data_IF_519949192993
#
_entry.id   IF_519949192993
#
_cell.length_a   1.000
_cell.length_b   1.000
_cell.length_c   1.000
_cell.angle_alpha   90.00
_cell.angle_beta   90.00
_cell.angle_gamma   90.00
#
_symmetry.space_group_name_H-M   'P 1'
#
loop_
_entity.id
_entity.type
_entity.pdbx_description
1 polymer ?
#
# COMPACT_ATOMS: atom_id res chain seq x y z
N UNK A 1 56.32 -5.96 29.61
CA UNK A 1 56.40 -7.60 30.02
C UNK A 1 56.09 -7.69 28.69
N UNK A 2 56.30 -9.19 28.12
CA UNK A 2 55.66 -10.11 26.83
C UNK A 2 53.75 -9.86 26.66
N UNK A 3 53.29 -9.95 25.87
CA UNK A 3 53.08 -10.50 24.35
C UNK A 3 51.98 -9.56 23.95
N UNK A 4 51.98 -9.70 22.77
CA UNK A 4 52.34 -10.07 21.08
C UNK A 4 52.78 -9.27 20.10
N UNK A 5 52.09 -9.94 19.26
CA UNK A 5 52.52 -9.26 17.61
C UNK A 5 51.81 -9.73 16.44
N UNK A 6 51.63 -8.72 15.25
CA UNK A 6 52.22 -8.58 13.84
C UNK A 6 50.74 -9.34 13.02
N UNK A 7 50.85 -8.38 11.56
CA UNK A 7 50.22 -8.60 10.25
C UNK A 7 50.61 -9.54 9.64
N UNK A 8 50.62 -9.55 8.23
CA UNK A 8 48.95 -10.30 7.89
C UNK A 8 49.17 -11.06 6.29
N UNK A 9 48.42 -11.59 5.79
CA UNK A 9 47.97 -12.14 4.39
C UNK A 9 46.72 -12.19 3.76
N UNK A 10 46.34 -12.17 2.50
CA UNK A 10 46.73 -11.71 1.36
C UNK A 10 46.46 -12.48 0.54
N UNK A 11 45.93 -13.12 -0.70
CA UNK A 11 45.77 -14.35 -2.06
C UNK A 11 44.34 -14.69 -1.39
N UNK A 12 43.84 -15.28 -2.37
CA UNK A 12 44.30 -15.91 -4.07
C UNK A 12 42.92 -15.81 -5.04
N UNK A 13 43.19 -14.64 -6.25
CA UNK A 13 43.41 -15.26 -7.63
C UNK A 13 42.14 -15.88 -8.27
N UNK A 14 42.64 -15.88 -9.47
CA UNK A 14 40.86 -15.89 -10.42
C UNK A 14 41.15 -17.40 -11.37
N UNK A 15 39.92 -17.99 -11.83
CA UNK A 15 39.84 -18.30 -13.00
C UNK A 15 38.39 -18.94 -13.32
N UNK A 16 37.61 -19.17 -14.38
CA UNK A 16 37.43 -18.60 -15.54
C UNK A 16 36.97 -19.76 -16.59
N UNK A 17 35.49 -19.15 -17.36
CA UNK A 17 35.13 -20.38 -18.42
C UNK A 17 33.64 -21.22 -17.85
N UNK A 18 32.89 -21.45 -19.01
CA UNK A 18 31.99 -22.44 -18.54
C UNK A 18 30.64 -21.98 -19.56
N UNK A 19 30.71 -21.80 -20.71
CA UNK A 19 29.54 -21.65 -21.59
C UNK A 19 28.79 -23.31 -22.37
N UNK A 20 27.44 -23.64 -22.14
CA UNK A 20 27.16 -24.38 -22.90
C UNK A 20 25.68 -24.35 -23.17
N UNK A 21 24.91 -24.46 -24.25
CA UNK A 21 23.56 -24.44 -24.60
C UNK A 21 22.63 -25.87 -24.43
N UNK A 22 21.65 -25.43 -24.63
CA UNK A 22 20.64 -26.74 -25.37
C UNK A 22 20.99 -27.95 -25.27
N UNK A 23 19.80 -28.94 -24.57
CA UNK A 23 19.31 -30.01 -25.21
C UNK A 23 18.13 -30.51 -24.28
N UNK A 24 17.23 -30.30 -25.14
CA UNK A 24 15.93 -31.35 -25.29
C UNK A 24 15.81 -32.64 -25.27
N UNK A 25 15.22 -33.41 -24.59
CA UNK A 25 15.22 -35.36 -24.56
C UNK A 25 13.63 -35.76 -24.42
N UNK A 26 12.73 -35.86 -25.30
CA UNK A 26 11.62 -36.70 -24.86
C UNK A 26 12.09 -38.11 -24.10
N UNK A 27 10.49 -37.97 -23.59
CA UNK A 27 10.48 -39.68 -23.37
C UNK A 27 8.92 -40.15 -23.47
N UNK A 28 8.58 -41.09 -24.26
CA UNK A 28 7.11 -40.98 -24.85
C UNK A 28 6.87 -42.22 -24.63
N UNK A 29 5.80 -43.08 -24.34
CA UNK A 29 5.55 -44.33 -24.39
C UNK A 29 5.90 -45.07 -23.30
N UNK A 30 5.17 -46.58 -22.88
CA UNK A 30 4.00 -47.31 -23.52
C UNK A 30 3.35 -47.49 -22.11
N UNK A 31 1.86 -47.30 -22.24
CA UNK A 31 0.68 -47.99 -22.05
C UNK A 31 0.51 -48.43 -20.86
N UNK A 32 -0.32 -48.00 -19.99
CA UNK A 32 -1.93 -48.95 -19.83
C UNK A 32 -3.01 -48.11 -19.86
N UNK A 33 -4.13 -48.67 -20.44
CA UNK A 33 -5.59 -48.44 -20.17
C UNK A 33 -6.78 -49.72 -20.23
N UNK A 34 -7.71 -49.78 -20.42
CA UNK A 34 -8.75 -48.25 -19.93
C UNK A 34 -9.21 -48.06 -19.00
N UNK A 35 -10.03 -47.41 -18.37
CA UNK A 35 -11.10 -47.57 -17.42
C UNK A 35 -12.04 -46.42 -17.51
N UNK A 36 -12.59 -45.91 -18.66
CA UNK A 36 -14.19 -44.91 -18.86
C UNK A 36 -15.03 -45.99 -18.90
N UNK A 37 -15.64 -45.82 -18.36
CA UNK A 37 -16.55 -47.10 -17.89
C UNK A 37 -17.52 -47.02 -16.56
N UNK A 38 -17.70 -45.63 -15.89
CA UNK A 38 -18.50 -45.42 -14.68
C UNK A 38 -19.83 -44.45 -14.85
N UNK A 39 -19.59 -43.48 -15.62
CA UNK A 39 -20.07 -42.03 -15.99
C UNK A 39 -21.54 -42.58 -17.03
N UNK A 40 -21.76 -43.77 -16.93
CA UNK A 40 -22.84 -44.39 -17.99
C UNK A 40 -24.09 -45.18 -17.54
N UNK A 41 -23.76 -45.71 -16.47
CA UNK A 41 -25.28 -46.12 -15.31
C UNK A 41 -25.74 -45.79 -14.10
N UNK A 42 -26.07 -44.54 -14.27
CA UNK A 42 -27.04 -43.67 -13.66
C UNK A 42 -28.39 -42.55 -14.32
N UNK A 43 -28.26 -43.10 -15.58
CA UNK A 43 -29.29 -41.88 -16.34
C UNK A 43 -29.73 -43.02 -16.75
N UNK A 44 -30.39 -44.56 -16.53
CA UNK A 44 -31.67 -44.65 -17.02
C UNK A 44 -32.41 -46.37 -15.81
N UNK A 45 -32.76 -45.17 -14.81
CA UNK A 45 -33.64 -45.78 -14.05
C UNK A 45 -34.57 -45.14 -12.93
N UNK A 46 -34.73 -43.71 -13.63
CA UNK A 46 -35.65 -42.61 -13.13
C UNK A 46 -37.10 -42.09 -13.62
N UNK A 47 -37.71 -43.34 -14.64
CA UNK A 47 -38.96 -43.68 -15.44
C UNK A 47 -39.95 -44.47 -14.85
N UNK A 48 -40.98 -44.49 -14.51
CA UNK A 48 -41.83 -45.43 -14.32
C UNK A 48 -41.60 -46.24 -13.10
N UNK A 49 -41.98 -45.65 -12.13
CA UNK A 49 -41.87 -46.25 -10.95
C UNK A 49 -42.54 -45.03 -9.64
N UNK A 50 -43.96 -44.42 -9.73
CA UNK A 50 -43.98 -43.18 -9.36
C UNK A 50 -45.58 -42.64 -9.52
N UNK A 51 -46.41 -43.05 -9.41
CA UNK A 51 -47.61 -42.35 -8.99
C UNK A 51 -47.93 -42.10 -7.20
N UNK A 52 -48.52 -41.51 -7.25
CA UNK A 52 -49.00 -41.05 -5.69
C UNK A 52 -47.74 -40.60 -4.52
N UNK A 53 -47.48 -39.96 -4.70
CA UNK A 53 -46.93 -39.33 -3.45
C UNK A 53 -47.14 -37.73 -3.31
N UNK A 54 -47.51 -36.88 -1.94
CA UNK A 54 -48.09 -35.64 -1.78
C UNK A 54 -46.54 -34.77 -1.53
N UNK A 55 -47.20 -33.49 -2.14
CA UNK A 55 -45.73 -32.32 -2.30
C UNK A 55 -45.96 -32.01 -1.02
N UNK A 56 -44.64 -31.96 -0.11
CA UNK A 56 -44.48 -31.76 0.84
C UNK A 56 -43.18 -30.97 1.20
N UNK A 57 -41.79 -31.96 0.33
CA UNK A 57 -40.51 -31.32 0.85
C UNK A 57 -39.90 -29.92 0.22
N UNK A 58 -40.70 -29.95 -0.98
CA UNK A 58 -40.73 -28.69 -2.00
C UNK A 58 -40.57 -27.04 -1.01
N UNK A 59 -41.52 -27.13 0.23
CA UNK A 59 -41.65 -25.95 0.91
C UNK A 59 -40.70 -25.49 1.95
N UNK A 60 -39.46 -26.80 2.90
CA UNK A 60 -38.52 -26.38 3.21
C UNK A 60 -37.42 -25.51 2.89
N UNK A 61 -36.99 -25.93 1.57
CA UNK A 61 -36.02 -25.61 0.48
C UNK A 61 -36.58 -24.27 0.38
N UNK A 62 -37.74 -23.56 0.50
CA UNK A 62 -38.48 -22.35 0.13
C UNK A 62 -38.25 -21.60 1.12
N UNK A 63 -38.55 -22.19 2.21
CA UNK A 63 -38.56 -21.86 3.90
C UNK A 63 -37.17 -20.89 4.45
N UNK A 64 -36.51 -21.92 4.12
CA UNK A 64 -34.36 -21.84 4.22
C UNK A 64 -34.10 -20.26 3.01
N UNK A 65 -34.67 -19.88 1.75
CA UNK A 65 -34.27 -18.83 1.40
C UNK A 65 -35.38 -17.61 1.90
N UNK A 66 -36.64 -17.85 2.23
CA UNK A 66 -37.54 -17.17 2.52
C UNK A 66 -36.92 -16.35 3.90
N UNK A 67 -36.83 -17.28 5.21
CA UNK A 67 -36.21 -16.78 6.52
C UNK A 67 -35.27 -15.68 6.13
N UNK A 68 -34.43 -15.80 5.37
CA UNK A 68 -33.09 -14.50 4.89
C UNK A 68 -33.74 -14.10 4.68
N UNK A 69 -34.60 -13.62 4.03
CA UNK A 69 -35.89 -12.18 3.47
C UNK A 69 -36.77 -11.86 4.64
N UNK A 70 -37.11 -12.61 5.76
CA UNK A 70 -37.81 -12.36 6.44
C UNK A 70 -37.40 -11.47 7.62
N UNK A 71 -35.90 -11.58 8.14
CA UNK A 71 -35.39 -11.07 9.13
C UNK A 71 -35.19 -9.85 9.25
N UNK A 72 -34.80 -9.15 8.13
CA UNK A 72 -34.66 -7.95 7.62
C UNK A 72 -35.53 -6.78 7.35
N UNK A 73 -36.35 -6.05 8.69
CA UNK A 73 -37.36 -4.95 8.92
C UNK A 73 -35.98 -4.14 8.84
N UNK A 74 -35.48 -3.66 7.33
CA UNK A 74 -34.94 -2.62 6.70
C UNK A 74 -34.21 -1.40 7.54
N UNK A 75 -32.76 -2.04 8.07
CA UNK A 75 -31.54 -1.25 7.89
C UNK A 75 -31.53 -1.58 6.79
N UNK A 76 -30.95 -0.71 5.98
CA UNK A 76 -30.28 -0.33 4.56
C UNK A 76 -28.95 -0.81 4.74
N UNK A 77 -28.53 -2.41 4.68
CA UNK A 77 -27.38 -2.78 4.34
C UNK A 77 -27.21 -3.09 3.27
N UNK A 78 -25.70 -2.50 3.26
CA UNK A 78 -25.42 -2.25 1.39
C UNK A 78 -24.24 -1.99 1.41
N UNK A 79 -23.69 -2.86 2.60
CA UNK A 79 -22.07 -2.95 2.27
C UNK A 79 -21.66 -4.53 2.92
N UNK A 80 -21.19 -5.02 2.82
CA UNK A 80 -20.96 -7.08 2.86
C UNK A 80 -19.79 -7.70 2.82
N UNK A 81 -19.20 -7.91 4.13
CA UNK A 81 -17.85 -8.29 4.16
C UNK A 81 -17.62 -9.86 3.86
N UNK A 82 -16.67 -10.00 3.50
CA UNK A 82 -16.23 -11.37 3.08
C UNK A 82 -14.79 -11.65 3.78
N UNK A 83 -14.41 -13.01 3.89
CA UNK A 83 -12.84 -13.53 4.19
C UNK A 83 -12.13 -13.56 2.96
N UNK A 84 -12.58 -14.00 1.90
CA UNK A 84 -12.19 -14.31 0.94
C UNK A 84 -12.22 -13.21 -0.68
N UNK A 85 -11.60 -12.89 -1.54
CA UNK A 85 -11.49 -11.73 -2.41
C UNK A 85 -12.90 -12.22 -3.19
N UNK A 86 -13.39 -11.11 -3.74
CA UNK A 86 -14.91 -10.99 -4.31
C UNK A 86 -15.15 -11.42 -5.27
N UNK A 87 -14.23 -12.68 -6.35
CA UNK A 87 -14.05 -13.41 -8.04
C UNK A 87 -14.62 -14.14 -7.98
N UNK A 88 -15.10 -15.00 -6.56
CA UNK A 88 -15.89 -16.12 -6.69
C UNK A 88 -17.24 -16.21 -7.31
N UNK A 89 -18.57 -16.73 -8.12
CA UNK A 89 -19.28 -16.76 -8.69
C UNK A 89 -20.48 -16.53 -7.25
N UNK A 90 -20.28 -17.06 -6.23
CA UNK A 90 -20.84 -16.84 -5.13
C UNK A 90 -19.59 -16.11 -4.44
N UNK A 91 -20.08 -15.11 -3.73
CA UNK A 91 -18.95 -14.77 -2.32
C UNK A 91 -20.15 -15.09 -1.29
N UNK A 92 -18.81 -15.72 -0.13
CA UNK A 92 -19.55 -16.02 1.22
C UNK A 92 -19.52 -14.67 2.30
N UNK A 93 -20.28 -13.85 2.27
CA UNK A 93 -20.87 -12.95 3.29
C UNK A 93 -20.53 -13.60 4.78
N UNK A 94 -19.87 -12.59 5.70
CA UNK A 94 -19.95 -12.70 6.92
C UNK A 94 -19.67 -11.67 8.02
N UNK A 95 -20.38 -11.33 8.74
CA UNK A 95 -20.17 -10.05 9.83
C UNK A 95 -18.87 -10.52 10.87
N UNK A 96 -18.69 -11.51 10.68
CA UNK A 96 -17.54 -12.08 11.94
C UNK A 96 -15.73 -12.76 11.53
N UNK A 97 -14.98 -12.16 12.20
CA UNK A 97 -13.44 -12.18 11.84
C UNK A 97 -12.76 -12.41 13.31
N UNK A 98 -11.78 -12.98 12.51
CA UNK A 98 -10.71 -13.18 13.99
C UNK A 98 -9.31 -12.70 13.34
N UNK A 99 -8.38 -12.33 14.49
CA UNK A 99 -7.11 -12.63 13.95
C UNK A 99 -6.49 -13.71 13.21
N UNK A 100 -5.70 -13.15 11.92
CA UNK A 100 -5.90 -14.33 10.51
C UNK A 100 -6.39 -14.31 9.35
N UNK A 101 -7.88 -13.79 9.71
CA UNK A 101 -8.45 -13.65 8.93
C UNK A 101 -8.46 -12.43 7.60
N UNK A 102 -8.20 -12.58 6.37
CA UNK A 102 -8.46 -11.04 5.94
C UNK A 102 -9.80 -10.77 5.67
N UNK A 103 -10.21 -9.15 5.14
CA UNK A 103 -11.19 -8.65 5.32
C UNK A 103 -11.38 -8.09 3.83
N UNK A 104 -12.76 -8.57 3.05
CA UNK A 104 -12.52 -7.60 1.50
C UNK A 104 -14.50 -7.31 1.82
N UNK A 105 -14.57 -6.13 1.58
CA UNK A 105 -16.07 -5.71 1.22
C UNK A 105 -16.36 -5.44 -0.12
N UNK A 106 -17.81 -5.67 -0.68
CA UNK A 106 -18.42 -5.30 -1.54
C UNK A 106 -19.71 -4.40 -1.12
N UNK A 107 -19.66 -2.77 -1.66
CA UNK A 107 -20.91 -2.00 -1.62
C UNK A 107 -21.37 -1.93 -2.55
N UNK A 108 -22.77 -1.86 -2.97
CA UNK A 108 -24.18 -1.84 -3.68
C UNK A 108 -24.47 -0.86 -3.49
N UNK A 109 -24.78 0.20 -4.93
CA UNK A 109 -24.64 1.59 -4.41
C UNK A 109 -26.43 1.42 -5.68
N UNK A 110 -27.53 2.24 -4.90
CA UNK A 110 -28.79 2.46 -5.75
C UNK A 110 -28.83 3.28 -6.50
N UNK A 111 -27.65 4.10 -7.01
CA UNK A 111 -26.95 4.85 -7.96
C UNK A 111 -25.65 4.47 -8.54
N UNK A 112 -24.99 4.92 -9.48
CA UNK A 112 -23.57 4.88 -10.16
C UNK A 112 -23.15 5.35 -9.06
N UNK A 113 -21.54 5.09 -8.70
CA UNK A 113 -20.54 5.29 -7.75
C UNK A 113 -20.32 6.44 -7.76
N UNK A 114 -20.11 7.47 -9.18
CA UNK A 114 -19.88 8.90 -9.00
C UNK A 114 -20.95 10.03 -8.42
N UNK A 115 -21.83 9.76 -8.02
CA UNK A 115 -22.79 9.66 -7.50
C UNK A 115 -22.71 9.96 -5.63
N UNK A 116 -21.77 9.49 -5.45
CA UNK A 116 -21.18 9.52 -3.76
C UNK A 116 -19.75 9.69 -4.11
N UNK A 117 -19.18 10.48 -4.50
CA UNK A 117 -17.77 10.88 -4.98
C UNK A 117 -17.83 12.14 -4.89
N UNK A 118 -16.86 12.73 -3.49
CA UNK A 118 -16.52 13.85 -3.72
C UNK A 118 -14.90 14.25 -4.44
N UNK A 119 -15.20 14.69 -5.74
CA UNK A 119 -14.44 14.84 -7.05
C UNK A 119 -13.93 13.24 -7.56
N UNK A 120 -13.36 12.71 -6.55
CA UNK A 120 -12.47 11.17 -7.13
C UNK A 120 -12.41 10.15 -5.62
N UNK A 121 -12.87 10.86 -4.18
CA UNK A 121 -12.46 10.17 -3.33
C UNK A 121 -14.15 9.72 -2.89
N UNK A 122 -14.06 8.37 -2.55
CA UNK A 122 -15.21 7.58 -1.67
C UNK A 122 -14.92 8.08 -0.66
N UNK A 123 -15.41 8.62 0.67
CA UNK A 123 -15.09 8.59 2.47
C UNK A 123 -16.54 7.99 2.90
N UNK A 124 -15.73 7.23 3.70
CA UNK A 124 -16.32 6.19 5.21
C UNK A 124 -16.22 6.87 6.08
N UNK A 125 -18.16 7.01 6.58
CA UNK A 125 -17.69 7.24 8.15
C UNK A 125 -17.33 5.56 9.06
N UNK A 126 -16.57 5.46 9.42
CA UNK A 126 -16.19 3.79 10.22
C UNK A 126 -16.27 4.46 11.62
N UNK A 127 -17.45 3.90 12.38
CA UNK A 127 -17.33 4.27 14.09
C UNK A 127 -17.00 2.91 14.19
N UNK A 128 -16.06 2.54 15.60
CA UNK A 128 -16.13 1.84 16.38
C UNK A 128 -16.60 1.75 17.23
N UNK A 129 -16.45 0.66 18.30
CA UNK A 129 -17.15 -0.05 19.50
C UNK A 129 -16.45 -1.53 20.13
N UNK A 130 -16.33 -1.62 21.12
CA UNK A 130 -16.63 -3.05 21.69
C UNK A 130 -17.98 -3.47 22.04
N UNK A 131 -17.91 -4.64 21.87
CA UNK A 131 -19.79 -5.33 21.81
C UNK A 131 -20.21 -5.08 23.42
N UNK A 132 -21.11 -4.50 23.45
CA UNK A 132 -21.86 -4.51 24.22
C UNK A 132 -22.15 -2.67 25.05
N UNK A 133 -21.02 -2.23 24.42
CA UNK A 133 -20.87 -0.68 24.72
C UNK A 133 -21.59 0.56 24.30
N UNK A 134 -21.96 1.69 24.25
CA UNK A 134 -22.62 2.05 23.40
C UNK A 134 -22.06 3.54 22.73
N UNK A 135 -20.92 4.13 23.43
CA UNK A 135 -20.06 4.60 22.66
C UNK A 135 -19.55 4.28 21.63
N UNK A 136 -19.67 5.32 20.78
CA UNK A 136 -18.84 5.06 19.54
C UNK A 136 -17.26 5.94 18.84
N UNK A 137 -16.50 6.11 19.08
CA UNK A 137 -15.61 6.67 17.87
C UNK A 137 -15.73 6.71 16.36
N UNK A 138 -15.80 7.93 15.85
CA UNK A 138 -16.25 7.99 14.51
C UNK A 138 -14.33 8.24 13.92
N UNK A 139 -14.10 7.73 12.81
CA UNK A 139 -12.74 7.83 11.65
C UNK A 139 -13.54 7.99 10.18
N UNK A 140 -12.41 8.87 9.66
CA UNK A 140 -12.97 9.11 8.14
C UNK A 140 -11.66 7.93 7.50
N UNK A 141 -11.93 6.72 6.67
CA UNK A 141 -11.85 5.92 5.81
C UNK A 141 -11.69 6.47 4.17
N UNK A 142 -10.88 7.13 3.33
CA UNK A 142 -10.83 7.25 1.87
C UNK A 142 -10.11 6.33 1.26
N UNK A 143 -11.12 6.27 -0.13
CA UNK A 143 -11.04 5.13 -0.91
C UNK A 143 -10.71 6.46 -2.12
N UNK A 144 -9.25 6.28 -3.02
CA UNK A 144 -9.28 6.92 -4.32
C UNK A 144 -10.09 5.83 -5.55
N UNK A 145 -10.73 6.93 -5.77
CA UNK A 145 -11.97 6.08 -6.59
C UNK A 145 -11.45 6.52 -8.49
N UNK A 146 -10.36 7.19 -8.54
CA UNK A 146 -9.55 8.07 -10.17
C UNK A 146 -9.42 6.46 -10.97
N UNK A 147 -9.55 5.35 -10.65
CA UNK A 147 -9.05 4.33 -11.40
C UNK A 147 -10.32 3.30 -11.18
N UNK A 148 -11.48 3.34 -10.63
CA UNK A 148 -12.59 2.75 -10.54
C UNK A 148 -13.81 2.67 -11.71
N UNK A 149 -14.40 2.13 -12.01
CA UNK A 149 -15.31 2.40 -12.91
C UNK A 149 -16.55 2.88 -12.41
N UNK A 150 -16.64 3.88 -12.20
CA UNK A 150 -17.62 5.29 -11.47
C UNK A 150 -18.79 5.23 -12.20
N UNK A 151 -19.31 4.62 -13.34
CA UNK A 151 -20.57 4.46 -13.71
C UNK A 151 -21.39 3.00 -13.36
N UNK A 152 -20.61 2.12 -12.09
CA UNK A 152 -20.76 0.62 -11.72
C UNK A 152 -21.45 1.24 -10.83
N UNK A 153 -22.37 0.14 -10.44
CA UNK A 153 -23.79 0.34 -9.61
C UNK A 153 -23.06 -1.07 -7.77
N UNK A 154 -21.68 -1.19 -8.23
CA UNK A 154 -21.03 -1.83 -7.21
C UNK A 154 -19.37 -2.13 -7.48
N UNK A 155 -19.15 -1.66 -6.16
CA UNK A 155 -17.31 -1.87 -5.82
C UNK A 155 -17.23 -2.88 -4.98
N UNK A 156 -15.80 -3.29 -5.24
CA UNK A 156 -14.96 -4.39 -4.29
C UNK A 156 -13.97 -3.32 -3.90
N UNK A 157 -13.50 -3.41 -2.75
CA UNK A 157 -12.76 -2.86 -1.94
C UNK A 157 -12.04 -3.72 -0.98
N UNK A 158 -10.48 -3.80 -0.63
CA UNK A 158 -9.68 -4.20 0.26
C UNK A 158 -10.27 -3.67 1.70
N UNK A 159 -10.20 -4.80 3.07
CA UNK A 159 -10.24 -3.63 4.53
C UNK A 159 -8.85 -4.64 4.67
N UNK A 160 -8.65 -5.85 5.10
CA UNK A 160 -7.29 -5.95 5.05
C UNK A 160 -7.26 -6.94 4.32
N UNK A 161 -6.64 -6.90 3.26
CA UNK A 161 -6.50 -7.91 2.40
C UNK A 161 -4.96 -8.34 2.42
N UNK A 162 -4.85 -9.50 2.16
CA UNK A 162 -3.45 -10.13 2.08
C UNK A 162 -2.83 -9.15 0.75
N UNK A 163 -1.32 -9.32 1.17
CA UNK A 163 -0.68 -8.11 0.54
C UNK A 163 0.02 -8.11 -1.38
N UNK A 164 -0.36 -9.26 -1.37
CA UNK A 164 0.00 -10.02 -2.71
C UNK A 164 -1.00 -9.46 -3.48
N UNK A 165 -2.28 -9.84 -2.74
CA UNK A 165 -3.88 -9.28 -3.35
C UNK A 165 -4.65 -8.43 -3.26
N UNK A 166 -4.04 -7.61 -2.46
CA UNK A 166 -4.34 -6.00 -2.03
C UNK A 166 -4.37 -4.49 -3.81
N UNK A 167 -5.87 -4.19 -3.94
CA UNK A 167 -6.01 -3.67 -4.76
C UNK A 167 -6.42 -2.02 -4.68
N UNK A 168 -6.77 -1.98 -3.28
CA UNK A 168 -7.54 -0.61 -2.94
C UNK A 168 -6.34 0.46 -2.78
N UNK A 169 -6.57 1.18 -3.58
CA UNK A 169 -5.72 2.60 -3.01
C UNK A 169 -6.12 3.73 -2.31
N UNK A 170 -5.95 4.08 -0.98
CA UNK A 170 -6.17 4.60 -0.05
C UNK A 170 -6.13 6.44 -0.59
N UNK A 171 -7.35 7.18 -0.69
CA UNK A 171 -7.00 8.20 -0.72
C UNK A 171 -6.00 8.92 0.40
N UNK A 172 -5.33 9.98 0.64
CA UNK A 172 -5.01 10.78 2.20
C UNK A 172 -5.91 10.64 2.88
N UNK A 173 -5.52 10.55 4.42
CA UNK A 173 -6.24 10.43 5.66
C UNK A 173 -5.84 9.02 6.01
N UNK A 174 -7.08 8.54 6.99
CA UNK A 174 -6.39 6.98 7.70
C UNK A 174 -7.03 6.19 6.60
N UNK A 175 -6.30 5.07 6.32
CA UNK A 175 -6.46 3.59 5.68
C UNK A 175 -7.03 2.88 6.70
N UNK A 176 -7.42 1.89 6.19
CA UNK A 176 -8.21 0.58 6.87
C UNK A 176 -7.65 -0.30 7.67
N UNK A 177 -6.48 -0.68 7.42
CA UNK A 177 -5.52 -1.30 8.08
C UNK A 177 -4.93 -0.54 9.11
N UNK A 178 -4.79 0.93 8.97
CA UNK A 178 -4.29 1.74 10.00
C UNK A 178 -5.26 1.73 11.33
N UNK A 179 -6.81 2.02 10.99
CA UNK A 179 -7.67 2.43 12.24
C UNK A 179 -8.02 0.74 12.41
N UNK A 180 -8.21 0.13 11.86
CA UNK A 180 -8.12 -1.09 12.66
C UNK A 180 -6.91 -1.41 13.68
N UNK A 181 -5.49 -1.47 12.90
CA UNK A 181 -4.47 -1.33 14.00
C UNK A 181 -4.59 -0.17 15.04
N UNK A 182 -4.88 0.85 15.18
CA UNK A 182 -5.13 2.01 16.37
C UNK A 182 -5.85 1.00 16.97
N UNK A 183 -7.43 0.75 17.05
CA UNK A 183 -8.33 0.21 17.77
C UNK A 183 -8.01 -1.16 18.07
N UNK A 184 -7.45 -2.01 17.55
CA UNK A 184 -7.05 -3.18 17.91
C UNK A 184 -5.66 -3.08 19.09
N UNK A 185 -4.98 -2.70 19.14
CA UNK A 185 -3.57 -2.09 19.98
C UNK A 185 -4.18 -1.65 21.55
N UNK A 186 -5.75 -1.10 21.61
CA UNK A 186 -6.55 -0.62 22.84
C UNK A 186 -7.40 -1.87 23.25
N UNK A 187 -7.86 -2.36 22.20
CA UNK A 187 -8.91 -3.68 22.63
C UNK A 187 -8.53 -4.99 23.67
N UNK A 188 -9.39 -5.45 24.35
CA UNK A 188 -8.23 -6.81 25.11
C UNK A 188 -8.89 -7.44 24.54
N UNK A 189 -7.71 -8.73 24.23
CA UNK A 189 -7.96 -10.04 23.73
C UNK A 189 -8.81 -10.43 23.79
N UNK A 190 -9.68 -11.64 22.63
CA UNK A 190 -10.69 -12.18 23.12
C UNK A 190 -11.94 -11.25 23.22
N UNK A 191 -12.15 -9.99 23.06
CA UNK A 191 -13.11 -9.25 22.81
C UNK A 191 -13.24 -8.93 21.18
N UNK A 192 -15.00 -8.75 20.99
CA UNK A 192 -15.21 -8.62 19.44
C UNK A 192 -15.24 -6.81 19.83
N UNK A 193 -14.50 -6.04 18.90
CA UNK A 193 -14.54 -5.04 18.96
C UNK A 193 -16.00 -5.05 17.10
N UNK A 194 -16.65 -3.88 17.02
CA UNK A 194 -17.60 -3.72 15.78
C UNK A 194 -16.87 -2.58 15.09
N UNK A 195 -16.60 -2.55 13.49
CA UNK A 195 -16.51 -1.76 12.81
C UNK A 195 -17.52 -1.42 12.05
N UNK A 196 -18.39 -0.45 11.89
CA UNK A 196 -19.24 0.12 11.62
C UNK A 196 -19.04 0.90 10.26
N UNK A 197 -19.34 0.65 9.05
CA UNK A 197 -19.00 1.12 7.77
C UNK A 197 -20.46 2.28 7.72
N UNK A 198 -20.29 3.59 6.84
CA UNK A 198 -21.43 4.10 6.25
C UNK A 198 -20.66 5.10 5.26
N UNK A 199 -21.25 5.15 4.43
CA UNK A 199 -21.63 6.38 3.18
C UNK A 199 -22.71 6.77 3.11
N UNK A 200 -22.94 7.94 2.66
CA UNK A 200 -24.78 8.37 3.09
C UNK A 200 -25.39 7.64 3.96
N UNK A 201 -26.13 6.95 3.15
CA UNK A 201 -27.51 6.20 3.76
C UNK A 201 -27.24 4.99 3.78
N UNK A 202 -26.15 4.55 2.85
CA UNK A 202 -25.65 2.74 2.94
C UNK A 202 -24.54 2.77 3.95
N UNK A 203 -25.12 1.41 4.81
CA UNK A 203 -24.39 0.94 5.88
C UNK A 203 -24.21 -0.68 5.72
N UNK A 204 -23.18 -0.99 6.52
CA UNK A 204 -22.77 -2.47 7.01
C UNK A 204 -21.67 -2.14 8.40
N UNK A 205 -21.79 -3.34 9.29
CA UNK A 205 -20.93 -3.67 10.16
C UNK A 205 -20.35 -4.95 9.87
N UNK A 206 -18.96 -5.37 10.53
CA UNK A 206 -18.32 -6.36 11.48
C UNK A 206 -17.72 -6.48 12.41
N UNK A 207 -17.70 -7.81 13.44
CA UNK A 207 -17.04 -7.96 14.20
C UNK A 207 -15.29 -8.21 14.04
N UNK A 208 -14.90 -7.79 14.73
CA UNK A 208 -13.13 -8.43 14.77
C UNK A 208 -12.45 -9.12 16.22
N UNK A 209 -12.63 -10.03 16.48
CA UNK A 209 -11.62 -10.51 17.84
C UNK A 209 -10.01 -11.19 17.39
N UNK A 210 -9.20 -10.31 18.47
CA UNK A 210 -7.83 -10.72 18.22
C UNK A 210 -7.87 -12.00 19.37
N UNK A 211 -6.51 -12.37 19.13
CA UNK A 211 -5.91 -13.65 20.27
C UNK A 211 -4.60 -12.55 20.95
N UNK A 212 -3.88 -11.78 20.51
CA UNK A 212 -3.14 -11.11 21.19
C UNK A 212 -2.82 -9.93 20.45
N UNK A 213 -2.23 -8.68 21.02
CA UNK A 213 -1.73 -7.28 20.40
C UNK A 213 -0.48 -7.74 19.85
N UNK A 214 0.52 -8.60 20.25
CA UNK A 214 1.53 -8.98 19.35
C UNK A 214 1.40 -9.16 17.67
N UNK A 215 0.55 -11.24 18.22
CA UNK A 215 -0.08 -11.19 16.76
C UNK A 215 -0.60 -10.75 16.16
N UNK A 216 -1.88 -9.60 16.11
CA UNK A 216 -2.32 -9.22 16.00
C UNK A 216 -1.39 -8.06 15.35
N UNK A 217 -0.53 -7.48 15.38
CA UNK A 217 0.40 -6.27 14.84
C UNK A 217 1.67 -6.93 13.68
N UNK A 218 2.23 -7.96 14.47
CA UNK A 218 2.70 -9.04 13.06
C UNK A 218 2.09 -8.80 11.99
N UNK A 219 0.10 -10.03 12.10
CA UNK A 219 -0.54 -10.06 11.13
C UNK A 219 -0.89 -8.50 10.46
N UNK A 220 -0.90 -7.67 11.04
CA UNK A 220 -1.20 -6.15 10.49
C UNK A 220 -0.52 -5.45 9.98
N UNK A 221 1.11 -5.46 9.81
CA UNK A 221 2.02 -5.10 9.53
C UNK A 221 2.69 -4.85 8.23
N UNK A 222 2.79 -6.22 7.61
CA UNK A 222 2.84 -5.97 6.24
C UNK A 222 1.64 -5.71 5.53
N UNK A 223 0.37 -5.52 5.95
CA UNK A 223 -0.76 -5.24 4.59
C UNK A 223 -0.76 -3.79 5.34
N UNK A 224 -0.18 -3.23 5.87
CA UNK A 224 -0.43 -1.84 6.39
C UNK A 224 0.78 -1.07 5.24
N UNK A 225 1.66 -1.78 5.62
CA UNK A 225 3.29 -1.82 4.24
C UNK A 225 2.48 -1.45 3.16
N UNK A 226 2.09 -2.67 2.54
CA UNK A 226 1.15 -2.59 1.20
C UNK A 226 0.37 -1.76 0.91
N UNK A 227 -0.64 -0.89 2.02
CA UNK A 227 -1.13 -0.06 1.56
C UNK A 227 -0.63 1.22 1.52
N UNK A 228 0.52 1.82 2.28
CA UNK A 228 1.19 3.00 2.19
C UNK A 228 2.23 2.89 1.10
N UNK A 229 2.66 1.33 0.13
CA UNK A 229 3.30 1.61 -1.01
C UNK A 229 2.28 2.26 -1.92
N UNK A 230 0.38 2.01 -2.03
CA UNK A 230 -0.09 2.54 -3.15
C UNK A 230 -0.10 4.28 -2.55
N UNK A 231 0.07 4.81 -1.54
CA UNK A 231 0.18 6.50 -0.92
C UNK A 231 1.02 6.52 -1.84
N UNK A 232 2.37 6.43 -1.44
CA UNK A 232 3.89 6.63 -2.18
C UNK A 232 3.33 6.70 -3.78
N UNK A 233 2.84 5.74 -4.52
CA UNK A 233 2.61 5.83 -5.59
C UNK A 233 1.54 6.56 -5.87
N UNK A 234 0.94 6.88 -5.22
CA UNK A 234 0.05 8.38 -5.49
C UNK A 234 0.12 10.02 -5.52
N UNK A 235 1.01 9.81 -3.82
CA UNK A 235 1.90 10.66 -4.21
C UNK A 235 2.60 11.45 -5.31
N UNK A 236 3.49 10.42 -5.45
CA UNK A 236 4.31 10.59 -6.81
C UNK A 236 3.87 11.07 -8.07
N UNK A 237 2.59 10.31 -8.13
CA UNK A 237 1.94 10.62 -9.78
C UNK A 237 1.33 11.79 -9.52
N UNK A 238 0.47 12.20 -8.42
CA UNK A 238 0.28 13.62 -8.38
C UNK A 238 1.33 14.91 -8.03
N UNK A 239 2.72 14.65 -7.56
CA UNK A 239 3.58 15.64 -7.56
C UNK A 239 4.51 15.85 -9.31
N UNK A 240 4.07 17.53 -9.07
CA UNK A 240 4.81 18.12 -10.24
C UNK A 240 6.47 18.33 -10.21
N UNK A 241 7.14 18.30 -11.17
CA UNK A 241 8.28 18.79 -11.06
C UNK A 241 8.36 20.46 -10.95
N UNK A 242 9.11 21.14 -10.21
CA UNK A 242 9.25 21.99 -9.86
C UNK A 242 9.86 22.98 -11.24
N UNK A 243 9.21 24.46 -10.62
CA UNK A 243 9.41 24.98 -12.07
C UNK A 243 10.93 25.56 -12.04
N UNK A 244 11.69 25.34 -11.30
CA UNK A 244 13.45 25.70 -10.96
C UNK A 244 14.03 24.35 -12.01
N UNK A 245 13.35 23.06 -12.65
CA UNK A 245 14.10 22.01 -13.53
C UNK A 245 13.87 22.85 -14.72
N UNK A 246 12.50 23.66 -15.12
CA UNK A 246 12.86 24.35 -16.35
C UNK A 246 14.01 25.66 -16.75
N UNK A 247 14.13 26.10 -15.62
CA UNK A 247 15.26 27.06 -14.95
C UNK A 247 16.53 26.05 -16.22
N UNK A 248 17.66 27.73 -16.50
CA UNK A 248 18.84 27.76 -16.87
C UNK A 248 19.63 27.51 -16.09
N UNK A 249 19.99 26.39 -15.66
CA UNK A 249 21.43 25.57 -14.61
C UNK A 249 22.84 26.73 -14.12
N UNK A 250 22.76 27.53 -13.54
CA UNK A 250 24.19 27.96 -13.10
C UNK A 250 25.30 26.93 -12.79
N UNK A 251 26.85 27.55 -12.87
CA UNK A 251 27.45 27.00 -12.29
C UNK A 251 28.36 27.46 -10.58
N UNK A 252 28.72 26.43 -9.78
CA UNK A 252 29.07 27.53 -8.39
C UNK A 252 30.66 27.77 -8.74
N UNK A 253 31.34 29.00 -7.93
CA UNK A 253 32.99 29.20 -8.28
C UNK A 253 33.47 28.49 -6.86
N UNK A 254 32.50 27.97 -6.01
CA UNK A 254 33.24 26.73 -5.15
C UNK A 254 33.71 26.04 -5.79
N UNK A 255 34.78 25.30 -5.58
CA UNK A 255 34.56 23.75 -6.38
C UNK A 255 34.20 22.06 -5.31
N UNK A 256 34.18 23.47 -4.13
CA UNK A 256 33.42 22.28 -2.94
C UNK A 256 32.16 21.78 -3.31
N UNK A 257 30.77 23.40 -3.92
CA UNK A 257 30.22 22.84 -4.75
C UNK A 257 29.80 22.89 -5.87
N UNK A 258 30.78 22.01 -6.46
CA UNK A 258 30.84 21.18 -8.30
C UNK A 258 29.53 19.83 -7.96
N UNK A 259 29.12 20.14 -9.28
CA UNK A 259 28.58 19.39 -9.28
C UNK A 259 28.31 17.97 -8.96
N UNK A 260 29.96 17.31 -9.51
CA UNK A 260 30.61 15.89 -8.82
C UNK A 260 30.92 15.95 -7.41
N UNK A 261 30.68 16.95 -6.48
CA UNK A 261 31.13 17.05 -5.35
C UNK A 261 29.52 16.44 -4.64
N UNK A 262 28.37 17.48 -4.74
CA UNK A 262 27.25 17.62 -4.12
C UNK A 262 26.27 16.25 -4.70
N UNK A 263 26.55 15.68 -5.95
CA UNK A 263 25.88 13.78 -6.19
C UNK A 263 26.36 12.73 -5.26
N UNK A 264 27.78 13.29 -4.58
CA UNK A 264 28.04 12.74 -3.48
C UNK A 264 27.25 12.24 -2.25
N UNK A 265 26.21 13.23 -2.09
CA UNK A 265 25.52 13.32 -0.66
C UNK A 265 24.25 12.76 -1.38
N UNK A 266 23.85 12.24 -2.77
CA UNK A 266 22.76 11.52 -2.70
C UNK A 266 22.82 9.97 -2.40
N UNK A 267 21.45 9.10 -2.43
CA UNK A 267 21.55 7.96 -1.95
C UNK A 267 22.51 7.29 -3.16
N UNK A 268 23.43 6.28 -2.68
CA UNK A 268 24.65 5.13 -3.10
C UNK A 268 24.32 4.53 -4.99
N UNK A 269 22.79 4.76 -4.81
CA UNK A 269 22.24 3.87 -5.98
C UNK A 269 21.62 4.95 -7.47
N UNK A 270 21.92 6.05 -6.83
CA UNK A 270 21.23 7.22 -7.08
C UNK A 270 21.38 7.28 -9.08
N UNK A 271 20.83 7.35 -9.89
CA UNK A 271 21.14 7.90 -11.20
C UNK A 271 20.64 9.23 -11.43
N UNK A 272 21.52 10.69 -11.32
CA UNK A 272 21.28 11.79 -11.23
C UNK A 272 20.50 11.93 -13.14
N UNK A 273 19.23 12.21 -13.48
CA UNK A 273 18.18 12.69 -14.42
C UNK A 273 18.41 14.24 -14.56
N UNK A 274 18.22 14.92 -13.83
CA UNK A 274 17.94 16.52 -13.77
C UNK A 274 18.67 17.37 -12.78
N UNK A 275 19.47 17.83 -13.12
CA UNK A 275 20.54 18.75 -12.09
C UNK A 275 20.72 20.68 -12.45
N UNK A 276 20.10 21.68 -11.61
CA UNK A 276 19.63 22.93 -11.83
C UNK A 276 20.23 23.61 -10.63
N UNK A 277 20.90 24.32 -11.13
CA UNK A 277 21.35 25.35 -9.72
C UNK A 277 21.19 26.49 -10.10
N UNK A 278 20.49 27.83 -9.34
CA UNK A 278 19.79 28.82 -9.62
C UNK A 278 20.78 30.11 -9.51
N UNK A 279 20.55 31.26 -10.25
CA UNK A 279 21.58 32.33 -10.10
C UNK A 279 21.82 32.63 -8.57
N UNK A 280 22.78 33.63 -8.78
CA UNK A 280 22.97 34.70 -7.33
C UNK A 280 24.25 34.30 -6.25
N UNK A 281 24.84 34.65 -5.25
CA UNK A 281 26.13 34.37 -5.14
C UNK A 281 26.31 32.76 -4.57
N UNK A 282 27.08 32.06 -4.63
CA UNK A 282 27.42 31.06 -3.94
C UNK A 282 27.10 30.40 -2.58
N UNK A 283 26.90 31.02 -1.68
CA UNK A 283 26.40 31.08 -0.28
C UNK A 283 26.14 32.59 0.54
N UNK A 284 25.54 32.66 1.65
CA UNK A 284 25.23 33.43 2.16
C UNK A 284 25.52 32.84 3.95
N UNK A 285 25.72 34.29 4.48
CA UNK A 285 25.96 34.04 5.82
C UNK A 285 24.67 34.26 6.85
N UNK A 286 24.25 33.35 7.80
CA UNK A 286 23.28 33.18 8.73
C UNK A 286 23.60 34.10 9.76
N UNK A 287 22.56 34.32 10.72
CA UNK A 287 23.36 35.15 11.83
C UNK A 287 22.38 35.00 12.65
N UNK A 288 21.93 34.43 14.16
CA UNK A 288 21.08 35.02 15.45
C UNK A 288 20.84 36.69 15.50
N UNK A 289 19.80 37.37 15.82
CA UNK A 289 19.18 38.21 16.36
C UNK A 289 20.25 39.39 16.84
N UNK A 290 21.40 38.87 17.54
CA UNK A 290 22.34 39.64 17.95
C UNK A 290 23.46 39.61 16.97
N UNK A 291 23.16 39.34 15.59
CA UNK A 291 24.35 39.66 14.64
C UNK A 291 25.54 38.65 14.37
N UNK A 292 25.05 37.45 15.33
CA UNK A 292 26.46 36.49 15.91
C UNK A 292 26.09 35.44 14.52
N UNK A 293 27.77 35.12 13.44
CA UNK A 293 27.55 34.44 13.00
C UNK A 293 27.52 32.72 13.49
N UNK A 294 26.55 32.19 12.90
CA UNK A 294 26.01 30.77 12.67
C UNK A 294 26.48 30.00 11.81
N UNK A 295 26.40 30.12 11.10
CA UNK A 295 26.67 29.31 9.60
C UNK A 295 26.76 30.02 8.57
N UNK A 296 27.48 29.68 7.35
CA UNK A 296 27.01 30.04 5.96
C UNK A 296 26.17 28.80 4.86
N UNK A 297 25.40 29.11 4.58
CA UNK A 297 24.76 28.23 3.66
C UNK A 297 24.71 28.47 2.27
N UNK A 298 24.05 27.60 1.22
CA UNK A 298 23.92 27.88 0.05
C UNK A 298 23.11 29.03 -0.29
N UNK A 299 23.44 30.11 -0.82
CA UNK A 299 22.09 31.14 -1.47
C UNK A 299 21.00 30.51 -2.35
N UNK A 300 22.32 29.81 -3.65
CA UNK A 300 21.26 29.36 -4.54
C UNK A 300 20.08 28.28 -4.52
N UNK A 301 19.31 27.65 -4.83
CA UNK A 301 18.69 26.34 -4.90
C UNK A 301 19.71 25.45 -5.33
N UNK A 302 19.49 24.57 -5.18
CA UNK A 302 20.09 23.37 -6.31
C UNK A 302 18.95 22.36 -6.22
N UNK A 303 18.32 22.22 -7.45
CA UNK A 303 17.80 21.21 -7.64
C UNK A 303 18.21 19.84 -8.16
N UNK A 304 17.87 18.96 -7.89
CA UNK A 304 18.31 17.48 -7.97
C UNK A 304 16.80 16.68 -8.56
N UNK A 305 17.18 16.50 -9.83
CA UNK A 305 16.24 14.98 -9.75
C UNK A 305 16.86 13.61 -10.40
N UNK A 306 16.95 12.02 -9.82
CA UNK A 306 17.39 11.06 -9.61
C UNK A 306 16.49 9.92 -9.73
N UNK A 307 16.56 8.90 -10.27
CA UNK A 307 16.08 7.66 -10.12
C UNK A 307 17.22 6.92 -9.10
N UNK A 308 16.57 6.57 -8.36
CA UNK A 308 17.34 5.20 -7.39
C UNK A 308 17.50 3.66 -8.16
N UNK A 309 18.34 3.49 -8.25
CA UNK A 309 18.41 1.95 -9.23
C UNK A 309 18.22 0.72 -8.64
N UNK A 310 18.06 0.69 -7.44
CA UNK A 310 17.92 -0.14 -6.69
C UNK A 310 15.68 -0.50 -6.06
N UNK A 311 15.23 0.43 -6.09
CA UNK A 311 13.26 0.38 -5.91
C UNK A 311 12.96 0.88 -7.59
N UNK A 312 13.86 1.12 -8.13
CA UNK A 312 13.14 2.07 -9.69
C UNK A 312 12.69 2.89 -9.19
N UNK A 313 12.37 3.77 -8.60
CA UNK A 313 11.73 4.79 -8.07
C UNK A 313 12.46 6.32 -8.58
N UNK A 314 11.68 7.28 -8.89
CA UNK A 314 12.20 8.70 -9.16
C UNK A 314 12.11 9.33 -7.82
N UNK A 315 12.44 10.39 -7.57
CA UNK A 315 12.89 11.49 -7.02
C UNK A 315 13.30 12.88 -7.28
N UNK A 316 12.98 13.92 -6.42
CA UNK A 316 13.50 15.41 -6.81
C UNK A 316 13.88 15.97 -5.00
N UNK A 317 14.47 17.07 -5.52
CA UNK A 317 15.29 17.43 -3.71
C UNK A 317 16.02 18.89 -4.12
N UNK A 318 15.96 19.51 -2.87
CA UNK A 318 15.67 21.36 -3.13
C UNK A 318 17.89 20.72 -2.18
N UNK A 319 18.46 20.52 -2.58
CA UNK A 319 19.76 20.42 -1.67
C UNK A 319 20.46 21.76 -1.32
N UNK A 320 19.70 21.68 0.17
CA UNK A 320 20.67 22.93 0.88
C UNK A 320 21.96 22.69 1.63
N UNK A 321 23.21 23.55 1.29
CA UNK A 321 24.44 22.94 1.35
C UNK A 321 25.19 23.63 3.05
N UNK A 322 25.72 23.61 3.82
CA UNK A 322 25.49 24.21 5.08
C UNK A 322 27.01 24.21 5.90
N UNK A 323 27.50 24.91 6.18
CA UNK A 323 28.74 25.21 6.83
C UNK A 323 28.94 25.90 7.79
N UNK A 324 29.21 24.99 9.78
CA UNK A 324 28.98 25.69 10.50
C UNK A 324 30.74 26.76 11.09
N UNK A 325 29.88 27.80 11.67
CA UNK A 325 31.13 28.81 11.76
C UNK A 325 31.94 28.42 12.85
N UNK A 326 33.39 28.58 12.81
CA UNK A 326 34.24 27.70 13.76
C UNK A 326 34.94 28.94 14.10
N UNK A 327 34.23 30.38 14.18
CA UNK A 327 35.18 31.27 14.55
C UNK A 327 36.34 31.70 13.59
N UNK A 328 36.96 33.40 14.19
CA UNK A 328 38.03 33.50 13.12
C UNK A 328 37.88 33.35 11.67
N UNK A 329 37.17 33.74 11.08
CA UNK A 329 36.56 34.09 9.46
C UNK A 329 36.16 32.03 8.87
N UNK A 330 36.88 31.28 9.82
CA UNK A 330 36.49 29.41 9.89
C UNK A 330 35.28 29.21 9.43
N UNK A 331 35.17 28.43 8.87
CA UNK A 331 33.94 27.57 8.37
C UNK A 331 34.04 25.71 8.60
N UNK A 332 33.75 25.14 9.03
CA UNK A 332 33.98 23.43 9.91
C UNK A 332 33.32 22.89 8.48
N UNK A 333 32.82 21.43 7.98
CA UNK A 333 32.56 20.57 7.26
C UNK A 333 31.42 21.01 6.54
N UNK A 334 31.52 20.52 5.11
CA UNK A 334 30.01 20.90 4.67
C UNK A 334 28.83 19.54 5.17
N UNK A 335 27.92 20.28 5.59
CA UNK A 335 26.59 19.09 5.98
C UNK A 335 25.58 19.49 4.75
N UNK A 336 24.57 18.67 4.63
CA UNK A 336 23.79 18.67 3.63
C UNK A 336 22.01 18.39 4.36
N UNK A 337 21.07 19.15 4.07
CA UNK A 337 19.74 19.51 4.04
C UNK A 337 19.05 19.03 2.76
N UNK A 338 18.35 18.10 3.10
CA UNK A 338 17.58 17.36 1.64
C UNK A 338 16.01 16.64 2.04
N UNK A 339 15.31 17.66 1.63
CA UNK A 339 13.86 17.82 1.11
C UNK A 339 13.53 16.57 -0.02
N UNK A 340 13.60 14.98 0.33
CA UNK A 340 13.86 14.59 -1.24
C UNK A 340 11.87 14.16 -1.52
N UNK A 341 11.84 14.48 -2.54
CA UNK A 341 9.71 14.06 -2.52
C UNK A 341 10.11 12.83 -3.44
N UNK A 342 9.23 12.02 -3.55
CA UNK A 342 9.09 10.86 -4.69
C UNK A 342 8.16 11.77 -5.88
N UNK A 343 8.54 11.23 -7.20
CA UNK A 343 8.00 11.55 -8.34
C UNK A 343 7.82 10.51 -9.59
N UNK A 344 6.45 10.63 -10.65
CA UNK A 344 7.25 9.89 -11.48
C UNK A 344 7.90 9.95 -12.26
N UNK A 345 8.80 9.30 -12.42
CA UNK A 345 10.04 9.01 -13.87
C UNK A 345 9.30 9.63 -15.42
N UNK A 346 8.31 9.46 -14.92
CA UNK A 346 7.69 10.12 -16.38
C UNK A 346 7.60 11.56 -16.82
N UNK A 347 7.62 12.24 -15.43
CA UNK A 347 7.15 13.77 -15.36
C UNK A 347 8.64 14.68 -15.22
N UNK A 348 9.92 13.59 -14.94
CA UNK A 348 11.45 14.53 -15.20
C UNK A 348 11.67 14.85 -16.25
N UNK A 349 11.31 14.12 -16.87
CA UNK A 349 12.29 14.38 -18.40
C UNK A 349 12.00 15.83 -19.05
#
# INVERSE_FOLDING_TARGET
MRKFSFLPQIGISSSRFGIASLLTAAVLLSLSQPTQAQLGKMIKKAGAAAKDAKPADAAEAAKKAEDVSAATKKKNISIFFSKTKLSSATPQYTTEFQEGDNIYARIVFPKPIKEYLSGNILTFDVAYKQQGDDDYSVNYVKIDASKINQEATQLDFDVLAKPAEATTRYAQFMQAPSLIGMVMQHASPGKKEEFKWKIEDLEGSFFLTMKSAAGFTSFITPIQQKANAFKQDDDASQADLPGEFAEKSYAFNDPQLSKAAIIKFLPANAQVLKFVVGPGDDYKVMKNELGIILYKQTARYIMVAYKDKTSGNCYYDNMIFERPYEGNGKYGSLKVRTNGERIDCSKIK
#
